data_IF_840875291510
#
_entry.id   IF_840875291510
#
_cell.length_a   1.000
_cell.length_b   1.000
_cell.length_c   1.000
_cell.angle_alpha   90.00
_cell.angle_beta   90.00
_cell.angle_gamma   90.00
#
_symmetry.space_group_name_H-M   'P 1'
#
loop_
_entity.id
_entity.type
_entity.pdbx_description
1 polymer ?
#
# COMPACT_ATOMS: atom_id res chain seq x y z
N UNK A 1 7.12 2.97 8.18
CA UNK A 1 7.09 4.95 8.03
C UNK A 1 6.98 5.00 6.33
N UNK A 2 7.62 4.41 5.48
CA UNK A 2 7.55 4.65 4.18
C UNK A 2 6.11 4.57 2.97
N UNK A 3 5.11 4.10 3.26
CA UNK A 3 3.90 4.51 3.38
C UNK A 3 3.46 5.57 3.57
N UNK A 4 3.35 6.08 4.69
CA UNK A 4 2.88 7.29 5.75
C UNK A 4 3.49 8.66 4.89
N UNK A 5 4.99 8.39 4.60
CA UNK A 5 5.45 9.32 4.35
C UNK A 5 6.02 9.70 3.07
N UNK A 6 5.47 8.64 1.80
CA UNK A 6 5.86 8.93 0.62
C UNK A 6 5.69 10.14 -0.08
N UNK A 7 4.93 10.64 0.18
CA UNK A 7 4.91 12.36 -0.04
C UNK A 7 5.35 12.82 0.70
N UNK A 8 5.98 14.92 0.25
CA UNK A 8 6.88 15.52 1.25
C UNK A 8 5.37 16.06 2.16
N UNK A 9 4.35 16.11 2.25
CA UNK A 9 2.93 16.16 3.24
C UNK A 9 1.76 14.88 2.82
N UNK A 10 2.00 14.06 4.20
CA UNK A 10 1.02 12.83 4.17
C UNK A 10 0.14 13.34 4.11
N UNK A 11 -1.43 12.56 2.85
CA UNK A 11 -2.45 12.82 2.54
C UNK A 11 -3.82 11.55 3.73
N UNK A 12 -4.69 12.21 3.51
CA UNK A 12 -5.60 11.49 4.17
C UNK A 12 -5.42 9.71 3.90
N UNK A 13 -5.30 9.72 2.35
CA UNK A 13 -5.38 8.34 1.80
C UNK A 13 -3.74 7.72 2.29
N UNK A 14 -2.65 8.46 2.55
CA UNK A 14 -1.20 7.77 2.48
C UNK A 14 -1.57 7.41 4.59
N UNK A 15 -2.26 7.96 5.47
CA UNK A 15 -2.44 7.75 6.80
C UNK A 15 -3.95 6.30 6.67
N UNK A 16 -4.48 6.86 5.63
CA UNK A 16 -5.63 5.15 5.94
C UNK A 16 -5.20 3.82 5.21
N UNK A 17 -3.96 4.04 4.47
CA UNK A 17 -3.20 2.85 3.67
C UNK A 17 -2.51 2.14 4.74
N UNK A 18 -1.43 3.55 5.54
CA UNK A 18 -0.50 3.05 6.47
C UNK A 18 -1.40 2.79 7.84
N UNK A 19 -2.30 2.98 8.08
CA UNK A 19 -3.28 2.22 9.50
C UNK A 19 -3.69 0.70 8.77
N UNK A 20 -4.15 0.28 7.86
CA UNK A 20 -4.42 -0.54 6.99
C UNK A 20 -3.44 -1.59 6.78
N UNK A 21 -2.32 -1.27 6.43
CA UNK A 21 -0.77 -2.04 6.12
C UNK A 21 -0.65 -2.55 8.15
N UNK A 22 -0.59 -1.71 8.50
CA UNK A 22 -0.25 -1.94 10.04
C UNK A 22 -0.84 -3.18 10.87
N UNK A 23 -2.33 -2.90 10.29
CA UNK A 23 -3.17 -4.42 10.56
C UNK A 23 -3.36 -5.75 9.85
N UNK A 24 -2.66 -5.42 8.68
CA UNK A 24 -2.11 -6.90 7.58
C UNK A 24 -3.39 -6.95 6.67
N UNK A 25 -3.73 -5.87 6.42
CA UNK A 25 -4.62 -5.42 5.21
C UNK A 25 -4.06 -4.08 4.12
N UNK A 26 -4.27 -4.18 2.71
CA UNK A 26 -4.13 -2.76 2.41
C UNK A 26 -5.01 -3.03 0.91
N UNK A 27 -4.99 -1.70 0.20
CA UNK A 27 -5.63 -1.36 -0.92
C UNK A 27 -4.32 -1.23 -1.58
N UNK A 28 -4.66 -1.40 -3.49
CA UNK A 28 -3.90 -0.76 -4.38
C UNK A 28 -4.25 -0.39 -5.48
N UNK A 29 -4.34 0.16 -6.01
CA UNK A 29 -4.52 0.90 -7.11
C UNK A 29 -3.97 2.34 -7.76
N UNK A 30 -4.11 2.55 -9.30
CA UNK A 30 -3.28 3.29 -9.73
C UNK A 30 -3.14 5.09 -9.15
N UNK A 31 -4.35 5.40 -8.35
CA UNK A 31 -4.56 6.53 -7.61
C UNK A 31 -3.20 6.25 -6.25
N UNK A 32 -2.61 5.45 -5.98
CA UNK A 32 -1.17 5.43 -5.00
C UNK A 32 0.37 6.21 -5.74
N UNK A 33 0.73 7.01 -5.05
CA UNK A 33 1.92 6.87 -5.54
C UNK A 33 3.06 5.68 -5.68
N UNK A 34 4.23 5.47 -6.67
CA UNK A 34 4.87 4.03 -6.90
C UNK A 34 5.73 3.31 -6.02
N UNK A 35 6.28 4.48 -4.61
CA UNK A 35 6.60 4.45 -3.69
C UNK A 35 5.76 3.46 -2.72
N UNK A 36 4.12 3.48 -2.21
CA UNK A 36 3.05 2.98 -1.84
C UNK A 36 3.01 1.85 -2.42
N UNK A 37 2.52 2.05 -3.86
CA UNK A 37 2.17 0.27 -4.40
C UNK A 37 4.11 -0.81 -4.22
N UNK A 38 4.74 -0.26 -4.46
CA UNK A 38 5.92 -0.88 -4.20
C UNK A 38 6.04 -1.80 -2.95
N UNK A 39 5.66 -0.42 -1.78
CA UNK A 39 5.53 -0.97 -0.41
C UNK A 39 4.61 -2.08 0.01
N UNK A 40 3.44 -2.07 -0.35
CA UNK A 40 1.88 -2.78 -0.22
C UNK A 40 3.09 -3.94 -0.94
N UNK A 41 3.61 -4.50 -2.12
CA UNK A 41 3.71 -5.61 -3.01
C UNK A 41 4.74 -6.10 -2.24
N UNK A 42 5.74 -5.68 -2.20
CA UNK A 42 6.69 -6.26 -1.40
C UNK A 42 5.85 -7.09 0.22
N UNK A 43 5.64 -6.08 1.16
CA UNK A 43 4.95 -6.45 2.17
C UNK A 43 3.61 -7.52 1.95
N UNK A 44 3.16 -7.57 1.05
CA UNK A 44 2.28 -9.24 0.33
C UNK A 44 3.28 -10.30 0.08
N UNK A 45 4.27 -9.79 -0.12
CA UNK A 45 5.01 -10.83 -1.20
C UNK A 45 6.26 -11.37 0.23
N UNK A 46 6.09 -10.79 1.34
CA UNK A 46 6.61 -11.18 2.47
C UNK A 46 5.80 -11.79 3.95
N UNK A 47 4.37 -11.73 3.06
CA UNK A 47 3.31 -12.32 4.07
C UNK A 47 3.06 -11.87 5.44
N UNK A 48 3.11 -10.00 5.07
CA UNK A 48 3.13 -9.47 6.37
C UNK A 48 1.82 -9.11 6.23
N UNK A 49 1.09 -8.57 4.85
CA UNK A 49 0.08 -8.46 4.63
C UNK A 49 -1.05 -9.79 4.40
N UNK A 50 -1.85 -9.66 4.71
CA UNK A 50 -3.04 -10.95 4.67
C UNK A 50 -3.57 -10.91 3.55
N UNK A 51 -4.42 -9.89 3.50
CA UNK A 51 -5.43 -9.38 2.57
C UNK A 51 -4.92 -8.03 1.68
N UNK A 52 -5.16 -7.72 0.34
CA UNK A 52 -5.12 -6.48 -0.76
C UNK A 52 -6.68 -6.24 -1.08
N UNK A 53 -7.30 -5.77 -1.18
CA UNK A 53 -7.84 -5.59 -2.32
C UNK A 53 -7.39 -4.53 -3.64
N UNK A 54 -7.16 -4.91 -4.72
CA UNK A 54 -6.74 -4.33 -5.32
C UNK A 54 -7.62 -3.99 -7.11
N UNK A 55 -7.29 -3.24 -7.96
CA UNK A 55 -7.97 -3.16 -9.40
C UNK A 55 -7.43 -4.03 -9.97
N UNK A 56 -7.59 -4.27 -11.48
CA UNK A 56 -6.71 -5.42 -12.03
C UNK A 56 -5.53 -4.68 -12.66
N UNK A 57 -4.72 -3.63 -11.94
CA UNK A 57 -3.62 -2.49 -12.26
C UNK A 57 -2.28 -3.32 -11.48
N UNK A 58 -2.85 -4.52 -10.07
CA UNK A 58 -2.16 -4.94 -9.39
C UNK A 58 -1.27 -5.98 -10.68
N UNK A 59 -0.27 -5.97 -10.06
CA UNK A 59 0.92 -7.07 -11.23
C UNK A 59 0.42 -8.08 -11.14
N UNK A 60 -0.20 -8.94 -12.45
CA UNK A 60 -0.59 -10.32 -12.21
C UNK A 60 0.60 -11.03 -12.70
N UNK A 61 1.43 -11.20 -11.14
CA UNK A 61 2.81 -12.06 -11.12
C UNK A 61 3.89 -11.24 -12.04
#
# INVERSE_FOLDING_TARGET
>A
EEILNALGSPTSQCKRLAKNVKNGAAFHHAGLVSQQRKAVEEAFKKGLIKNVSATPTWPLG
#
